data_IF_571149929670
#
_entry.id   IF_571149929670
#
_cell.length_a   1.000
_cell.length_b   1.000
_cell.length_c   1.000
_cell.angle_alpha   90.00
_cell.angle_beta   90.00
_cell.angle_gamma   90.00
#
_symmetry.space_group_name_H-M   'P 1'
#
loop_
_entity.id
_entity.type
_entity.pdbx_description
1 polymer ?
#
# COMPACT_ATOMS: atom_id res chain seq x y z
N UNK A 1 5.33 4.40 -6.12
CA UNK A 1 4.39 4.64 -7.42
C UNK A 1 4.83 5.32 -8.44
N UNK A 2 5.18 6.58 -8.56
CA UNK A 2 5.87 7.27 -8.94
C UNK A 2 7.05 7.13 -9.66
N UNK A 3 7.88 6.45 -9.06
CA UNK A 3 9.48 6.16 -10.19
C UNK A 3 9.09 4.66 -11.01
N UNK A 4 8.08 3.55 -10.44
CA UNK A 4 8.06 2.54 -11.61
C UNK A 4 7.00 2.95 -12.49
N UNK A 5 6.41 4.31 -12.58
CA UNK A 5 5.61 4.75 -13.77
C UNK A 5 6.40 5.86 -14.88
N UNK A 6 8.08 5.99 -14.45
CA UNK A 6 8.99 6.81 -14.95
C UNK A 6 8.70 7.99 -14.74
N UNK A 7 8.03 8.79 -13.96
CA UNK A 7 7.50 10.36 -13.65
C UNK A 7 8.90 10.87 -12.88
N UNK A 8 9.58 9.95 -11.81
CA UNK A 8 10.73 10.26 -11.08
C UNK A 8 11.74 9.19 -11.65
N UNK A 9 12.92 10.26 -11.54
CA UNK A 9 14.75 9.57 -12.38
C UNK A 9 15.09 8.91 -11.04
N UNK A 10 14.50 9.39 -9.71
CA UNK A 10 15.43 8.44 -8.42
C UNK A 10 14.01 7.77 -7.51
N UNK A 11 14.01 6.72 -6.84
CA UNK A 11 13.64 6.65 -5.43
C UNK A 11 13.64 7.99 -4.30
N UNK A 12 12.93 8.30 -3.71
CA UNK A 12 13.40 9.18 -2.87
C UNK A 12 12.89 8.66 -2.00
N UNK A 13 13.53 8.77 -0.69
CA UNK A 13 13.47 8.28 0.49
C UNK A 13 12.78 9.31 1.89
N UNK A 14 11.30 9.08 2.13
CA UNK A 14 10.90 9.90 2.93
C UNK A 14 11.53 10.01 4.36
N UNK A 15 12.93 9.66 4.97
CA UNK A 15 13.22 9.72 5.79
C UNK A 15 14.62 11.31 5.56
N UNK A 16 15.05 11.01 4.20
CA UNK A 16 15.66 12.21 3.48
C UNK A 16 14.91 13.50 3.09
N UNK A 17 13.83 13.09 3.32
CA UNK A 17 12.93 14.60 2.91
C UNK A 17 12.98 14.76 0.92
N UNK A 18 13.14 13.60 0.60
CA UNK A 18 13.58 13.87 -0.94
C UNK A 18 12.24 13.34 -2.09
N UNK A 19 10.92 12.92 -1.19
CA UNK A 19 9.80 12.46 -1.94
C UNK A 19 9.06 13.64 -2.62
N UNK A 20 8.71 13.67 -3.77
CA UNK A 20 7.77 14.32 -4.47
C UNK A 20 6.68 14.97 -3.97
N UNK A 21 6.38 14.23 -2.90
CA UNK A 21 4.88 14.89 -2.30
C UNK A 21 5.14 15.65 -0.99
N UNK A 22 6.52 15.29 -0.08
CA UNK A 22 6.44 15.81 1.31
C UNK A 22 7.84 17.21 0.44
N UNK A 23 6.70 18.28 0.01
CA UNK A 23 8.03 19.14 0.05
C UNK A 23 7.23 20.85 1.03
N UNK A 24 6.83 20.40 2.02
CA UNK A 24 6.75 21.38 2.78
C UNK A 24 7.79 21.03 4.02
N UNK A 25 8.25 21.85 4.33
CA UNK A 25 9.37 22.14 5.68
C UNK A 25 8.72 21.86 7.04
N UNK A 26 7.27 21.89 7.24
CA UNK A 26 7.12 20.76 8.54
C UNK A 26 6.85 19.66 8.63
N UNK A 27 6.45 19.49 7.18
CA UNK A 27 5.93 18.22 7.38
C UNK A 27 7.73 16.42 7.23
N UNK A 28 8.45 17.42 6.44
CA UNK A 28 9.64 17.02 6.86
C UNK A 28 10.64 17.36 8.02
N UNK A 29 10.36 18.23 8.77
CA UNK A 29 10.95 18.23 10.62
C UNK A 29 9.74 17.38 10.76
N UNK A 30 8.65 16.72 11.03
CA UNK A 30 7.59 15.87 11.27
C UNK A 30 7.71 14.55 11.12
N UNK A 31 8.25 14.86 9.84
CA UNK A 31 8.32 12.78 9.32
C UNK A 31 6.63 12.28 9.08
N UNK A 32 5.89 13.54 9.15
CA UNK A 32 4.27 12.72 8.35
C UNK A 32 3.96 13.69 7.38
N UNK A 33 2.81 13.17 6.65
CA UNK A 33 2.27 14.21 5.68
C UNK A 33 1.10 14.69 6.08
N UNK A 34 1.32 16.04 6.12
CA UNK A 34 0.42 17.39 6.38
C UNK A 34 -0.92 17.16 6.00
N UNK A 35 -0.46 17.97 4.60
CA UNK A 35 -1.36 18.13 3.28
C UNK A 35 -1.54 17.00 2.48
N UNK A 36 -2.64 17.09 1.55
CA UNK A 36 -2.95 15.63 0.53
C UNK A 36 -2.31 16.39 -0.71
N UNK A 37 -1.20 15.35 -1.23
CA UNK A 37 -0.50 16.12 -2.95
C UNK A 37 -1.60 15.24 -3.59
N UNK A 38 -1.97 16.06 -4.80
CA UNK A 38 -2.22 15.19 -5.61
C UNK A 38 -1.11 15.33 -6.83
N UNK A 39 -1.07 13.72 -7.60
CA UNK A 39 -0.07 13.92 -8.30
C UNK A 39 -0.64 12.48 -9.91
N UNK A 40 -0.37 13.61 -10.55
CA UNK A 40 -0.67 12.48 -11.80
C UNK A 40 0.17 11.60 -12.68
N UNK A 41 0.40 10.34 -12.82
CA UNK A 41 1.21 10.03 -13.49
C UNK A 41 0.36 9.29 -14.44
N UNK A 42 0.79 8.56 -15.57
CA UNK A 42 0.58 7.73 -16.77
C UNK A 42 1.09 6.10 -16.00
N UNK A 43 0.51 5.22 -16.48
CA UNK A 43 0.62 4.19 -16.16
C UNK A 43 0.63 3.03 -17.13
N UNK A 44 1.00 2.37 -18.12
CA UNK A 44 0.58 1.94 -19.54
C UNK A 44 0.21 3.05 -20.42
N UNK A 45 -1.32 2.29 -20.85
CA UNK A 45 -2.21 3.10 -21.36
C UNK A 45 -3.51 3.84 -20.48
N UNK A 46 -3.15 4.05 -19.65
CA UNK A 46 -3.75 4.77 -18.24
C UNK A 46 -3.48 6.11 -17.61
N UNK A 47 -4.21 6.59 -17.49
CA UNK A 47 -3.62 7.76 -16.42
C UNK A 47 -4.13 7.61 -15.03
N UNK A 48 -2.96 7.80 -13.98
CA UNK A 48 -3.94 7.72 -12.59
C UNK A 48 -3.56 9.34 -12.19
N UNK A 49 -4.61 9.01 -11.10
CA UNK A 49 -4.38 10.57 -10.48
C UNK A 49 -4.32 9.96 -8.76
N UNK A 50 -3.04 10.38 -8.43
CA UNK A 50 -3.23 9.60 -6.74
C UNK A 50 -3.37 11.23 -5.84
N UNK A 51 -4.12 10.50 -4.88
CA UNK A 51 -4.24 12.23 -3.31
C UNK A 51 -3.82 10.72 -2.49
N UNK A 52 -2.67 11.68 -2.28
CA UNK A 52 -1.77 11.03 -1.05
C UNK A 52 -2.27 11.87 0.47
N UNK A 53 -2.98 11.02 1.33
CA UNK A 53 -3.77 11.65 2.04
C UNK A 53 -3.32 11.72 3.75
N UNK A 54 -3.29 12.45 4.60
CA UNK A 54 -2.62 12.15 5.54
C UNK A 54 -3.01 11.30 6.44
N UNK A 55 -2.25 10.83 7.19
CA UNK A 55 -1.99 9.51 8.25
C UNK A 55 -2.45 9.95 9.60
N UNK A 56 -2.40 11.19 9.84
CA UNK A 56 -2.61 11.82 11.14
C UNK A 56 -3.72 12.01 11.43
N UNK A 57 -4.43 12.25 12.67
CA UNK A 57 -5.95 12.02 13.02
C UNK A 57 -6.55 13.61 13.24
N UNK A 58 -5.49 14.21 12.89
CA UNK A 58 -5.53 16.17 13.56
C UNK A 58 -5.54 16.13 11.66
N UNK A 59 -5.88 15.78 10.62
CA UNK A 59 -6.04 15.81 9.44
C UNK A 59 -7.33 15.35 8.58
N UNK A 60 -8.10 14.53 9.71
CA UNK A 60 -9.34 14.16 9.40
C UNK A 60 -10.26 14.94 8.38
N UNK A 61 -10.33 16.08 8.16
CA UNK A 61 -11.54 17.14 7.20
C UNK A 61 -10.51 16.51 5.69
N UNK A 62 -9.01 16.55 5.68
CA UNK A 62 -8.70 16.13 4.61
C UNK A 62 -9.01 14.51 4.11
N UNK A 63 -8.50 13.98 4.66
CA UNK A 63 -9.07 12.59 4.59
C UNK A 63 -10.76 12.47 3.83
N UNK A 64 -11.52 13.15 4.29
CA UNK A 64 -13.09 13.61 3.77
C UNK A 64 -13.00 13.99 2.70
N UNK A 65 -12.45 15.26 3.00
CA UNK A 65 -12.65 15.81 1.00
C UNK A 65 -12.20 14.77 0.14
N UNK A 66 -11.02 14.33 -0.17
CA UNK A 66 -10.54 13.80 -0.82
C UNK A 66 -10.88 12.27 -1.07
N UNK A 67 -12.09 11.40 -0.02
CA UNK A 67 -12.64 10.16 -0.35
C UNK A 67 -14.00 10.78 -1.02
N UNK A 68 -14.46 12.19 -1.31
CA UNK A 68 -15.63 12.55 -1.82
C UNK A 68 -15.41 12.57 -3.40
N UNK A 69 -13.95 12.40 -3.40
CA UNK A 69 -13.87 12.92 -5.03
C UNK A 69 -12.80 11.75 -6.03
N UNK A 70 -12.51 10.49 -4.84
CA UNK A 70 -12.29 9.67 -5.35
C UNK A 70 -13.10 8.30 -5.99
N UNK A 71 -12.42 7.95 -7.56
CA UNK A 71 -13.03 6.93 -7.83
C UNK A 71 -12.82 5.32 -7.25
N UNK A 72 -11.61 5.42 -6.19
CA UNK A 72 -11.46 4.59 -5.59
C UNK A 72 -9.83 4.49 -4.81
N UNK A 73 -9.59 3.78 -3.53
CA UNK A 73 -8.55 3.28 -2.72
C UNK A 73 -8.09 2.33 -2.31
N UNK A 74 -6.46 2.63 -2.46
CA UNK A 74 -5.91 1.65 -1.55
C UNK A 74 -5.41 1.66 -0.38
N UNK A 75 -6.19 0.84 0.54
CA UNK A 75 -5.72 0.76 1.96
C UNK A 75 -4.63 0.03 2.25
N UNK A 76 -3.45 0.48 3.37
CA UNK A 76 -2.37 0.27 3.35
C UNK A 76 -2.70 -0.39 4.82
N UNK A 77 -2.31 -1.64 5.02
CA UNK A 77 -2.00 -1.94 6.46
C UNK A 77 -0.84 -2.86 6.76
N UNK A 78 -0.22 -2.43 7.96
CA UNK A 78 0.94 -2.96 7.98
C UNK A 78 1.09 -4.90 8.93
N UNK A 79 1.53 -4.92 8.02
CA UNK A 79 1.78 -6.89 7.96
C UNK A 79 1.76 -7.21 9.31
N UNK A 80 2.19 -6.48 10.77
CA UNK A 80 2.39 -6.73 12.06
C UNK A 80 1.22 -6.38 12.74
N UNK A 81 0.87 -5.05 12.71
CA UNK A 81 -0.33 -4.61 13.49
C UNK A 81 -1.60 -4.96 12.82
N UNK A 82 -1.62 -4.80 11.99
CA UNK A 82 -3.19 -5.51 11.00
C UNK A 82 -3.46 -4.20 11.29
N UNK A 83 -5.07 -4.23 10.91
CA UNK A 83 -5.96 -2.70 11.04
C UNK A 83 -5.67 -1.83 12.22
N UNK A 84 -5.36 -0.93 13.11
CA UNK A 84 -5.59 -0.10 13.93
C UNK A 84 -6.71 0.73 13.95
N UNK A 85 -7.47 1.69 15.44
CA UNK A 85 -7.89 2.84 14.82
C UNK A 85 -8.08 3.29 14.08
N UNK A 86 -7.13 4.08 13.57
CA UNK A 86 -7.16 4.78 12.84
C UNK A 86 -7.62 4.50 11.28
N UNK A 87 -6.88 3.19 10.90
CA UNK A 87 -6.84 2.48 9.95
C UNK A 87 -8.86 2.39 9.76
N UNK A 88 -9.34 1.87 11.11
CA UNK A 88 -10.79 1.61 11.26
C UNK A 88 -11.42 2.53 10.82
N UNK A 89 -11.59 4.04 11.14
CA UNK A 89 -11.79 5.22 10.98
C UNK A 89 -11.93 5.62 10.18
N UNK A 90 -10.41 5.95 8.80
CA UNK A 90 -11.06 6.01 7.69
C UNK A 90 -11.48 5.21 6.66
N UNK A 91 -11.66 3.66 7.26
CA UNK A 91 -12.43 2.79 6.61
C UNK A 91 -13.58 2.84 6.22
N UNK A 92 -14.33 3.26 7.70
CA UNK A 92 -16.12 3.55 7.80
C UNK A 92 -16.10 4.78 7.03
N UNK A 93 -15.31 6.58 6.74
CA UNK A 93 -15.28 6.94 6.28
C UNK A 93 -15.81 6.59 4.87
N UNK A 94 -14.77 5.97 4.54
CA UNK A 94 -15.01 5.58 2.54
C UNK A 94 -15.91 4.89 2.27
N UNK A 95 -16.53 4.12 3.71
CA UNK A 95 -17.95 3.29 3.12
C UNK A 95 -18.85 4.30 3.18
N UNK A 96 -19.05 5.10 3.69
CA UNK A 96 -20.00 6.27 3.56
C UNK A 96 -20.10 7.19 2.01
N UNK A 97 -19.14 7.02 1.70
CA UNK A 97 -18.85 7.54 0.21
C UNK A 97 -18.61 6.29 -0.93
N UNK A 98 -19.10 5.06 -0.31
CA UNK A 98 -19.23 4.08 -1.69
C UNK A 98 -18.25 4.08 -2.60
N UNK A 99 -16.40 4.34 -1.52
CA UNK A 99 -15.40 4.19 -2.48
C UNK A 99 -15.12 2.24 -2.26
N UNK A 100 -14.83 2.09 -3.88
CA UNK A 100 -14.61 0.84 -3.82
C UNK A 100 -12.93 0.91 -3.06
N UNK A 101 -12.56 0.09 -3.13
CA UNK A 101 -10.85 -0.40 -2.25
C UNK A 101 -10.36 -1.52 -2.58
N UNK A 102 -9.00 -1.86 -2.79
CA UNK A 102 -8.09 -2.24 -2.35
C UNK A 102 -6.90 -2.85 -1.62
N UNK A 103 -6.91 -3.81 -0.73
CA UNK A 103 -6.31 -3.65 0.35
C UNK A 103 -4.93 -4.25 0.14
N UNK A 104 -4.36 -3.14 0.65
CA UNK A 104 -2.47 -3.53 -0.17
C UNK A 104 -1.80 -3.59 1.98
N UNK A 105 -1.38 -4.95 2.37
CA UNK A 105 -0.49 -5.49 3.34
C UNK A 105 1.25 -5.23 3.01
N UNK A 106 1.83 -4.04 3.86
CA UNK A 106 2.92 -3.47 3.63
C UNK A 106 3.84 -4.31 4.85
N UNK A 107 5.20 -3.99 4.68
CA UNK A 107 6.11 -4.34 5.53
C UNK A 107 6.05 -6.19 6.17
N UNK A 108 6.15 -7.22 4.56
CA UNK A 108 6.18 -8.33 5.27
C UNK A 108 7.81 -8.91 5.42
N UNK A 109 8.41 -7.86 5.28
CA UNK A 109 10.06 -8.26 5.79
C UNK A 109 10.52 -7.91 7.13
N UNK A 110 9.63 -7.36 7.98
CA UNK A 110 9.73 -7.18 9.90
C UNK A 110 9.46 -8.82 10.10
N UNK A 111 9.52 -8.81 11.44
CA UNK A 111 9.80 -10.07 12.43
C UNK A 111 8.81 -9.67 12.90
N UNK A 112 7.27 -11.01 12.89
CA UNK A 112 6.35 -11.07 13.29
C UNK A 112 5.02 -11.11 11.69
N UNK A 113 5.46 -10.43 10.85
CA UNK A 113 4.99 -10.47 9.57
C UNK A 113 3.92 -11.19 9.35
N UNK A 114 2.85 -11.07 9.36
CA UNK A 114 1.77 -12.49 8.90
C UNK A 114 0.25 -12.05 8.16
N UNK A 115 0.54 -12.59 6.98
CA UNK A 115 -0.79 -12.20 5.90
C UNK A 115 -1.86 -12.93 7.01
N UNK A 116 -2.01 -13.94 6.87
CA UNK A 116 -3.11 -14.37 7.67
C UNK A 116 -3.80 -13.60 8.83
N UNK A 117 -3.10 -13.15 9.59
CA UNK A 117 -3.24 -12.35 10.76
C UNK A 117 -3.82 -10.92 10.22
N UNK A 118 -3.23 -10.38 9.31
CA UNK A 118 -3.41 -9.16 8.50
C UNK A 118 -4.60 -9.12 7.90
N UNK A 119 -5.07 -9.92 7.24
CA UNK A 119 -6.47 -10.46 6.92
C UNK A 119 -7.59 -10.50 7.67
N UNK A 120 -7.54 -11.93 8.69
CA UNK A 120 -8.37 -12.14 10.10
C UNK A 120 -8.47 -10.41 10.37
N UNK A 121 -7.86 -9.94 10.94
CA UNK A 121 -7.96 -8.76 11.53
C UNK A 121 -8.53 -7.64 10.40
N UNK A 122 -8.98 -7.93 9.40
CA UNK A 122 -9.20 -6.74 8.26
C UNK A 122 -10.45 -7.48 8.17
N UNK A 123 -11.12 -8.77 8.17
CA UNK A 123 -12.47 -9.36 8.51
C UNK A 123 -13.25 -9.32 9.71
N UNK A 124 -12.43 -8.88 11.05
CA UNK A 124 -13.23 -9.01 12.10
C UNK A 124 -13.38 -7.52 12.49
N UNK A 125 -12.41 -6.47 11.87
CA UNK A 125 -12.51 -5.32 12.16
C UNK A 125 -13.34 -4.21 11.64
N UNK A 126 -12.98 -4.67 10.27
CA UNK A 126 -13.79 -3.66 9.33
C UNK A 126 -14.85 -4.50 8.62
N UNK A 127 -15.07 -5.96 8.54
CA UNK A 127 -15.99 -6.68 8.31
C UNK A 127 -16.30 -6.86 6.99
N UNK A 128 -15.72 -6.10 6.11
CA UNK A 128 -15.62 -6.72 4.65
C UNK A 128 -15.18 -8.47 4.53
N UNK A 129 -15.43 -9.14 3.38
CA UNK A 129 -15.10 -10.06 2.58
C UNK A 129 -13.67 -10.36 1.94
N UNK A 130 -12.41 -10.49 2.70
CA UNK A 130 -11.23 -10.29 2.05
C UNK A 130 -11.01 -10.96 0.95
N UNK A 131 -10.46 -10.81 -0.29
CA UNK A 131 -10.12 -12.16 -1.42
C UNK A 131 -8.59 -12.00 -1.69
N UNK A 132 -7.84 -12.94 -0.75
CA UNK A 132 -6.54 -12.77 -1.10
C UNK A 132 -6.45 -12.99 -2.87
N UNK A 133 -5.54 -11.89 -3.23
CA UNK A 133 -5.02 -12.89 -4.97
C UNK A 133 -3.52 -12.59 -4.87
N UNK A 134 -2.87 -12.82 -3.51
CA UNK A 134 -1.02 -12.49 -4.10
C UNK A 134 -0.96 -13.13 -2.01
N UNK A 135 -0.05 -14.43 -2.54
CA UNK A 135 0.69 -15.19 -1.26
C UNK A 135 2.43 -14.36 -1.11
N UNK A 136 2.53 -14.26 -0.21
CA UNK A 136 4.00 -14.00 0.11
C UNK A 136 4.93 -14.67 0.33
N UNK A 137 6.19 -14.91 -0.40
CA UNK A 137 7.17 -15.86 -0.74
C UNK A 137 8.66 -15.42 0.01
N UNK A 138 8.47 -16.53 1.09
CA UNK A 138 9.47 -16.49 2.22
C UNK A 138 8.89 -15.67 2.79
N UNK A 139 9.46 -15.09 4.16
CA UNK A 139 9.07 -14.57 5.74
C UNK A 139 10.14 -13.67 6.30
N UNK A 140 9.56 -12.63 6.96
CA UNK A 140 10.70 -11.77 7.59
C UNK A 140 11.87 -11.06 6.80
N UNK A 141 13.11 -11.50 6.82
CA UNK A 141 14.25 -11.14 6.34
C UNK A 141 14.20 -11.91 5.17
N UNK A 142 13.38 -13.24 4.76
CA UNK A 142 13.55 -13.80 3.77
C UNK A 142 12.65 -13.97 3.00
N UNK A 143 11.53 -13.06 3.03
CA UNK A 143 10.74 -12.63 2.24
C UNK A 143 11.13 -11.89 1.03
N UNK A 144 10.77 -12.14 -0.39
CA UNK A 144 11.75 -12.32 -1.17
C UNK A 144 10.74 -12.00 -2.98
N UNK A 145 9.03 -12.55 -2.73
CA UNK A 145 8.65 -12.34 -3.60
C UNK A 145 7.02 -12.27 -3.21
N UNK A 146 6.20 -12.53 -4.00
CA UNK A 146 4.85 -12.69 -4.23
C UNK A 146 4.16 -14.01 -4.92
N UNK A 147 3.47 -14.77 -4.87
CA UNK A 147 2.54 -16.21 -5.54
C UNK A 147 1.64 -14.90 -6.46
N UNK A 148 1.16 -14.10 -7.62
CA UNK A 148 0.34 -14.31 -8.03
C UNK A 148 -1.15 -15.26 -8.08
N UNK A 149 -1.69 -15.16 -7.43
CA UNK A 149 -2.95 -16.22 -7.73
C UNK A 149 -4.34 -15.94 -8.79
N UNK A 150 -3.62 -14.83 -9.71
CA UNK A 150 -4.72 -14.59 -10.72
C UNK A 150 -4.18 -14.86 -11.82
N UNK A 151 -2.81 -15.00 -12.05
CA UNK A 151 -2.07 -15.17 -12.96
C UNK A 151 -1.50 -16.50 -13.10
N UNK A 152 -1.59 -17.19 -12.23
CA UNK A 152 -0.68 -18.66 -11.47
C UNK A 152 0.95 -18.40 -12.01
N UNK A 153 1.45 -17.18 -11.34
CA UNK A 153 2.55 -17.06 -11.26
C UNK A 153 3.54 -16.73 -10.09
N UNK A 154 4.87 -16.80 -9.72
CA UNK A 154 5.42 -16.08 -8.90
C UNK A 154 6.56 -14.68 -9.67
N UNK A 155 6.60 -13.81 -8.51
CA UNK A 155 7.01 -12.78 -9.00
C UNK A 155 7.87 -12.46 -7.84
N UNK A 156 8.97 -12.77 -8.18
CA UNK A 156 10.26 -12.48 -7.25
C UNK A 156 11.11 -11.61 -7.81
N UNK A 157 11.97 -11.23 -6.51
CA UNK A 157 12.79 -9.52 -6.82
C UNK A 157 13.90 -10.61 -6.41
N UNK A 158 14.83 -10.14 -8.27
CA UNK A 158 16.13 -11.14 -8.34
C UNK A 158 17.44 -10.45 -7.78
N UNK A 159 16.54 -9.23 -6.36
CA UNK A 159 17.93 -8.45 -5.83
C UNK A 159 17.26 -7.11 -5.17
N UNK A 160 18.12 -6.34 -4.57
CA UNK A 160 17.87 -5.01 -4.22
C UNK A 160 17.65 -3.73 -5.35
N UNK A 161 17.97 -4.64 -6.67
CA UNK A 161 17.95 -3.36 -7.73
C UNK A 161 16.28 -3.10 -7.78
N UNK A 162 15.51 -3.89 -7.50
CA UNK A 162 14.02 -4.01 -7.52
C UNK A 162 13.49 -4.50 -9.08
N UNK A 163 14.33 -5.36 -9.77
CA UNK A 163 13.72 -6.06 -10.91
C UNK A 163 13.11 -7.27 -10.44
N UNK A 164 11.52 -7.34 -10.66
CA UNK A 164 10.60 -8.29 -10.82
C UNK A 164 10.66 -9.70 -11.92
N UNK A 165 11.55 -10.78 -11.30
CA UNK A 165 11.15 -11.60 -12.33
C UNK A 165 9.63 -12.26 -11.96
N UNK A 166 9.46 -12.73 -13.19
CA UNK A 166 8.46 -13.54 -13.58
C UNK A 166 8.59 -15.08 -13.19
N UNK A 167 8.43 -16.05 -12.55
CA UNK A 167 8.93 -17.33 -12.59
C UNK A 167 7.50 -18.62 -12.49
N UNK A 168 7.87 -19.76 -12.66
CA UNK A 168 6.77 -20.62 -12.51
C UNK A 168 6.25 -20.56 -10.72
N UNK A 169 5.46 -21.04 -10.11
CA UNK A 169 4.94 -20.95 -8.74
C UNK A 169 5.83 -22.14 -8.27
N UNK A 170 6.69 -21.91 -7.36
CA UNK A 170 7.25 -22.72 -6.75
C UNK A 170 6.89 -23.97 -6.15
N UNK A 171 7.38 -25.29 -6.05
CA UNK A 171 6.15 -26.48 -6.16
C UNK A 171 5.89 -26.50 -4.44
N UNK A 172 6.64 -26.54 -3.64
CA UNK A 172 6.59 -26.27 -2.38
C UNK A 172 4.97 -25.37 -2.08
N UNK A 173 4.72 -24.63 -2.56
CA UNK A 173 3.38 -23.41 -2.66
C UNK A 173 2.26 -24.21 -3.58
N UNK A 174 2.49 -25.19 -3.98
CA UNK A 174 1.08 -25.62 -4.81
C UNK A 174 0.24 -26.91 -4.12
N UNK A 175 0.49 -26.63 -2.83
CA UNK A 175 -0.08 -27.93 -2.14
C UNK A 175 -1.67 -27.28 -1.52
#
# INVERSE_FOLDING_TARGET
>A
MLYLAGEIHRRGEVREGTTVTDYDPQERDRGITIFAAAVSCGWREHRLNLIDTPGHVDFSDEVERALRVLDGAVAIFDAVAGVEPQSESVWRRADRYGVPRIAFVNKMDRAGADLDAAVDSIRRRLHPTPVVVQLPIGREGGFCGVVDLVRMRALVWADDSGVLACEPIPEELLA
#
